data_IF_811098102577
#
_entry.id   IF_811098102577
#
_cell.length_a   1.000
_cell.length_b   1.000
_cell.length_c   1.000
_cell.angle_alpha   90.00
_cell.angle_beta   90.00
_cell.angle_gamma   90.00
#
_symmetry.space_group_name_H-M   'P 1'
#
loop_
_entity.id
_entity.type
_entity.pdbx_description
1 polymer ?
#
# COMPACT_ATOMS: atom_id res chain seq x y z
N UNK A 1 27.78 -28.71 29.36
CA UNK A 1 26.63 -28.61 28.19
C UNK A 1 27.06 -26.72 28.58
N UNK A 2 26.83 -26.47 26.82
CA UNK A 2 26.09 -24.80 26.81
C UNK A 2 25.63 -24.70 25.76
N UNK A 3 25.11 -23.89 25.65
CA UNK A 3 24.11 -23.72 24.97
C UNK A 3 24.31 -21.83 23.86
N UNK A 4 24.27 -21.52 22.60
CA UNK A 4 25.00 -20.31 22.05
C UNK A 4 23.58 -20.41 20.74
N UNK A 5 22.97 -19.02 20.57
CA UNK A 5 22.18 -18.81 19.79
C UNK A 5 22.64 -18.17 18.40
N UNK A 6 24.31 -17.99 18.36
CA UNK A 6 25.05 -17.43 17.95
C UNK A 6 24.81 -15.87 17.74
N UNK A 7 25.21 -15.39 16.25
CA UNK A 7 24.90 -13.77 16.44
C UNK A 7 23.29 -13.54 15.86
N UNK A 8 22.70 -14.51 14.80
CA UNK A 8 21.88 -14.41 14.22
C UNK A 8 20.25 -15.15 14.69
N UNK A 9 19.90 -14.75 15.60
CA UNK A 9 18.42 -14.74 16.38
C UNK A 9 17.63 -13.96 16.67
N UNK A 10 15.72 -14.07 16.90
CA UNK A 10 15.15 -13.32 17.68
C UNK A 10 15.61 -12.44 18.89
N UNK A 11 15.46 -11.25 19.09
CA UNK A 11 15.41 -11.13 20.18
C UNK A 11 14.63 -11.80 21.20
N UNK A 12 15.09 -11.77 22.92
CA UNK A 12 14.16 -12.05 24.08
C UNK A 12 14.37 -13.99 23.91
N UNK A 13 14.58 -14.37 22.97
CA UNK A 13 14.61 -15.70 22.69
C UNK A 13 15.69 -16.42 24.25
N UNK A 14 15.45 -17.32 24.98
CA UNK A 14 16.11 -17.77 25.92
C UNK A 14 16.98 -18.74 25.98
N UNK A 15 17.75 -19.19 25.43
CA UNK A 15 18.66 -20.33 26.21
C UNK A 15 17.91 -21.12 27.14
N UNK A 16 18.16 -22.76 26.31
CA UNK A 16 18.32 -23.85 27.43
C UNK A 16 18.51 -24.36 28.48
N UNK A 17 18.26 -24.29 29.27
CA UNK A 17 19.46 -25.01 30.51
C UNK A 17 19.43 -26.54 31.01
N UNK A 18 20.48 -27.15 30.93
CA UNK A 18 20.85 -28.31 30.87
C UNK A 18 22.30 -28.43 31.68
N UNK A 19 22.06 -28.97 32.91
CA UNK A 19 23.10 -29.40 33.85
C UNK A 19 24.00 -31.15 33.50
N UNK A 20 23.26 -31.97 32.43
CA UNK A 20 23.85 -32.95 32.03
C UNK A 20 25.25 -32.85 31.47
N UNK A 21 26.09 -33.94 31.98
CA UNK A 21 27.38 -34.15 31.14
C UNK A 21 27.03 -35.21 30.21
N UNK A 22 27.60 -35.08 28.66
CA UNK A 22 27.63 -36.25 27.67
C UNK A 22 28.99 -36.83 27.47
N UNK A 23 29.20 -37.90 27.35
CA UNK A 23 30.51 -38.81 27.12
C UNK A 23 30.83 -38.42 25.28
N UNK A 24 29.70 -38.13 24.46
CA UNK A 24 29.95 -37.61 23.26
C UNK A 24 28.99 -36.98 22.63
N UNK A 25 29.66 -36.54 21.50
CA UNK A 25 28.86 -35.25 20.62
C UNK A 25 27.05 -35.88 20.31
N UNK A 26 27.87 -36.96 19.86
CA UNK A 26 26.14 -37.94 19.25
C UNK A 26 25.41 -38.38 20.47
N UNK A 27 25.51 -38.86 21.48
CA UNK A 27 24.88 -38.66 22.71
C UNK A 27 24.15 -37.20 23.43
N UNK A 28 24.88 -36.28 23.30
CA UNK A 28 24.63 -34.73 23.73
C UNK A 28 23.42 -34.36 22.59
N UNK A 29 23.48 -34.99 20.66
CA UNK A 29 22.66 -34.68 20.37
C UNK A 29 21.66 -35.12 20.05
N UNK A 30 21.41 -36.50 20.46
CA UNK A 30 20.40 -37.53 20.37
C UNK A 30 19.61 -36.93 21.85
N UNK A 31 19.98 -36.62 22.94
CA UNK A 31 19.45 -36.04 24.72
C UNK A 31 18.91 -34.93 23.87
N UNK A 32 18.59 -34.23 22.92
CA UNK A 32 18.51 -32.30 22.25
C UNK A 32 17.34 -32.97 21.43
N UNK A 33 17.65 -33.96 20.45
CA UNK A 33 16.29 -34.48 19.69
C UNK A 33 14.82 -34.33 20.55
N UNK A 34 14.25 -33.63 19.76
CA UNK A 34 12.54 -33.54 20.50
C UNK A 34 12.51 -31.74 21.43
N UNK A 35 14.10 -31.43 22.09
CA UNK A 35 13.13 -30.80 22.91
C UNK A 35 13.10 -29.00 22.38
N UNK A 36 13.91 -28.73 20.76
CA UNK A 36 13.40 -27.77 19.98
C UNK A 36 12.99 -28.25 18.62
N UNK A 37 11.58 -28.14 18.58
CA UNK A 37 10.98 -28.41 17.23
C UNK A 37 11.35 -27.69 16.23
N UNK A 38 11.45 -28.19 15.42
CA UNK A 38 11.51 -27.35 14.03
C UNK A 38 10.31 -26.17 13.91
N UNK A 39 9.28 -26.27 14.63
CA UNK A 39 7.92 -25.50 14.78
C UNK A 39 8.11 -24.31 15.45
N UNK A 40 9.48 -24.32 15.93
CA UNK A 40 9.65 -22.91 16.52
C UNK A 40 9.59 -22.02 15.78
N UNK A 41 8.74 -20.67 15.71
CA UNK A 41 8.48 -19.20 14.63
C UNK A 41 8.85 -18.30 15.71
N UNK A 42 9.21 -17.01 15.39
CA UNK A 42 9.28 -15.79 16.22
C UNK A 42 9.16 -14.93 14.92
N UNK A 43 8.05 -13.70 15.18
CA UNK A 43 8.08 -12.38 14.46
C UNK A 43 8.78 -11.55 14.92
N UNK A 44 9.78 -10.66 14.22
CA UNK A 44 10.39 -9.80 14.85
C UNK A 44 12.15 -9.42 13.53
N UNK A 45 12.22 -8.22 13.70
CA UNK A 45 12.83 -7.38 12.66
C UNK A 45 14.28 -7.73 13.03
N UNK A 46 15.09 -8.01 11.65
CA UNK A 46 16.33 -8.25 11.81
C UNK A 46 16.12 -6.80 10.45
N UNK A 47 17.68 -6.16 10.84
CA UNK A 47 18.10 -5.38 9.73
C UNK A 47 17.31 -4.04 9.28
N UNK A 48 16.10 -3.67 10.35
CA UNK A 48 14.73 -2.96 10.00
C UNK A 48 13.90 -3.51 8.99
N UNK A 49 13.60 -4.99 8.73
CA UNK A 49 13.18 -5.45 7.98
C UNK A 49 11.99 -5.97 9.06
N UNK A 50 10.68 -5.95 8.66
CA UNK A 50 9.61 -6.98 9.69
C UNK A 50 10.21 -8.27 8.62
N UNK A 51 9.42 -9.77 9.74
CA UNK A 51 10.01 -10.67 8.85
C UNK A 51 9.58 -11.82 9.94
N UNK A 52 9.79 -13.36 9.49
CA UNK A 52 9.88 -14.31 10.29
C UNK A 52 10.87 -15.26 10.81
N UNK A 53 11.31 -15.68 11.82
CA UNK A 53 12.39 -16.69 12.22
C UNK A 53 11.86 -17.27 12.27
N UNK A 54 12.50 -18.75 11.69
CA UNK A 54 12.53 -20.26 11.65
C UNK A 54 13.82 -21.06 12.65
N UNK A 55 13.41 -21.50 13.65
CA UNK A 55 14.87 -22.53 14.39
C UNK A 55 14.48 -23.70 13.17
N UNK A 56 15.94 -23.99 13.21
CA UNK A 56 16.08 -25.34 11.97
C UNK A 56 16.55 -26.10 13.15
N UNK A 57 16.75 -26.01 14.13
CA UNK A 57 17.94 -27.17 15.36
C UNK A 57 18.86 -26.70 16.11
N UNK A 58 19.76 -27.34 16.49
CA UNK A 58 20.85 -26.88 17.19
C UNK A 58 21.98 -28.13 16.23
N UNK A 59 23.49 -27.70 16.52
CA UNK A 59 24.55 -28.25 15.78
C UNK A 59 25.33 -28.59 17.00
N UNK A 60 25.14 -29.68 17.93
CA UNK A 60 26.35 -30.46 18.49
C UNK A 60 27.75 -30.04 18.13
N UNK A 61 28.43 -29.92 18.74
CA UNK A 61 30.04 -29.70 18.79
C UNK A 61 31.18 -30.18 19.98
N UNK A 62 31.46 -31.10 20.02
CA UNK A 62 32.62 -31.48 21.43
C UNK A 62 33.94 -30.65 21.51
N UNK A 63 33.54 -29.85 22.66
CA UNK A 63 34.78 -28.74 22.67
C UNK A 63 35.60 -29.24 24.04
N UNK A 64 36.58 -30.02 23.44
CA UNK A 64 37.69 -31.25 24.87
C UNK A 64 36.93 -31.54 25.99
N UNK A 65 35.75 -31.38 26.98
CA UNK A 65 35.01 -32.27 27.69
C UNK A 65 33.43 -31.38 28.01
N UNK A 66 33.57 -30.64 26.93
CA UNK A 66 32.09 -29.31 26.77
C UNK A 66 31.14 -29.90 25.64
N UNK A 67 30.41 -30.16 25.61
CA UNK A 67 29.13 -30.05 24.27
C UNK A 67 28.55 -28.56 24.19
N UNK A 68 29.17 -28.15 23.17
CA UNK A 68 28.32 -26.85 22.70
C UNK A 68 27.79 -27.23 21.42
N UNK A 69 25.83 -26.56 21.92
CA UNK A 69 24.91 -26.90 20.78
C UNK A 69 24.81 -25.27 20.32
N UNK A 70 24.77 -24.83 19.21
CA UNK A 70 24.85 -23.88 18.22
C UNK A 70 23.56 -23.54 17.94
N UNK A 71 22.24 -22.76 17.98
CA UNK A 71 21.25 -22.73 17.42
C UNK A 71 21.44 -22.51 16.30
N UNK A 72 20.45 -22.98 15.58
CA UNK A 72 20.38 -22.24 13.62
C UNK A 72 18.70 -21.74 13.33
N UNK A 73 18.98 -20.19 13.59
CA UNK A 73 17.68 -19.88 12.92
C UNK A 73 17.95 -19.35 11.24
N UNK A 74 16.60 -18.72 10.52
CA UNK A 74 16.55 -18.48 9.26
C UNK A 74 15.55 -17.25 9.56
N UNK A 75 16.07 -16.39 8.80
CA UNK A 75 15.28 -15.36 8.83
C UNK A 75 14.94 -15.19 7.41
N UNK A 76 13.10 -15.22 7.11
CA UNK A 76 12.20 -14.89 6.20
C UNK A 76 12.36 -13.31 6.12
N UNK A 77 12.49 -12.02 5.94
CA UNK A 77 11.76 -11.03 5.70
C UNK A 77 10.03 -11.04 4.76
N UNK A 78 9.62 -10.12 5.57
CA UNK A 78 8.14 -9.87 4.87
C UNK A 78 7.93 -9.34 3.51
N UNK A 79 7.60 -9.97 2.27
CA UNK A 79 6.80 -9.54 0.93
C UNK A 79 6.97 -7.85 1.22
N UNK A 80 7.88 -6.97 0.10
CA UNK A 80 7.08 -5.38 0.53
C UNK A 80 5.82 -5.69 -0.21
N UNK A 81 5.21 -4.35 0.91
CA UNK A 81 3.78 -3.91 0.39
C UNK A 81 4.15 -3.16 -0.29
N UNK A 82 3.24 -3.53 -1.44
CA UNK A 82 2.93 -2.09 -2.57
C UNK A 82 1.35 -1.62 -2.80
N UNK A 83 1.73 -0.61 -2.48
CA UNK A 83 0.02 0.50 -2.73
C UNK A 83 -0.17 0.27 -4.40
N UNK A 84 -1.54 0.67 -4.55
CA UNK A 84 -1.93 1.38 -6.00
C UNK A 84 -1.29 2.72 -5.92
N UNK A 85 -0.78 2.71 -6.58
CA UNK A 85 -0.29 4.51 -7.17
C UNK A 85 -1.19 5.15 -7.62
N UNK A 86 -1.11 6.44 -6.98
CA UNK A 86 -1.91 7.53 -6.77
C UNK A 86 -1.89 8.06 -8.29
N UNK A 87 -3.16 8.82 -8.82
CA UNK A 87 -3.31 9.03 -10.07
C UNK A 87 -2.89 10.69 -10.07
N UNK A 88 -2.17 11.02 -11.35
CA UNK A 88 -1.63 12.14 -10.94
C UNK A 88 -2.52 13.20 -11.44
N UNK A 89 -2.04 14.74 -10.80
CA UNK A 89 -3.13 15.64 -10.31
C UNK A 89 -3.73 16.18 -12.00
N UNK A 90 -5.28 16.46 -11.82
CA UNK A 90 -5.79 16.71 -13.20
C UNK A 90 -6.16 18.45 -12.67
N UNK A 91 -5.66 18.89 -13.50
CA UNK A 91 -6.30 20.95 -13.58
C UNK A 91 -7.02 20.78 -14.98
N UNK A 92 -8.03 21.50 -13.96
CA UNK A 92 -9.22 21.24 -15.05
C UNK A 92 -9.12 23.09 -15.42
N UNK A 93 -9.81 23.77 -16.61
CA UNK A 93 -9.74 24.80 -17.30
C UNK A 93 -10.94 25.39 -16.64
N UNK A 94 -11.25 26.41 -16.53
CA UNK A 94 -12.24 27.54 -16.17
C UNK A 94 -12.47 28.07 -17.72
N UNK A 95 -13.79 28.44 -18.30
CA UNK A 95 -13.86 29.04 -19.00
C UNK A 95 -15.23 29.83 -19.00
N UNK A 96 -15.70 30.84 -20.29
CA UNK A 96 -16.97 31.65 -20.24
C UNK A 96 -18.24 31.20 -21.28
N UNK A 97 -19.45 31.24 -21.42
CA UNK A 97 -20.08 30.88 -22.49
C UNK A 97 -21.22 31.87 -22.44
N UNK A 98 -21.96 31.92 -23.06
CA UNK A 98 -23.67 32.48 -23.62
C UNK A 98 -24.67 31.40 -23.28
N UNK A 99 -25.84 31.67 -23.23
CA UNK A 99 -26.36 30.47 -22.96
C UNK A 99 -26.88 30.21 -24.52
N UNK A 100 -26.39 29.14 -24.50
CA UNK A 100 -27.07 27.80 -26.02
C UNK A 100 -25.54 27.40 -26.82
N UNK A 101 -24.20 28.37 -25.89
CA UNK A 101 -23.26 27.58 -26.61
C UNK A 101 -22.88 26.54 -26.55
N UNK A 102 -21.94 25.90 -27.56
CA UNK A 102 -21.82 24.49 -27.34
C UNK A 102 -20.27 24.83 -26.68
N UNK A 103 -20.32 24.17 -25.61
CA UNK A 103 -18.82 24.11 -24.32
C UNK A 103 -17.77 22.89 -24.79
N UNK A 104 -16.59 23.48 -24.63
CA UNK A 104 -15.32 22.71 -24.75
C UNK A 104 -15.45 21.49 -23.72
N UNK A 105 -15.51 19.95 -23.93
CA UNK A 105 -14.74 19.10 -22.54
C UNK A 105 -14.12 19.52 -21.67
N UNK A 106 -14.79 19.58 -20.26
CA UNK A 106 -13.01 19.40 -19.64
C UNK A 106 -12.52 18.15 -19.54
N UNK A 107 -11.36 18.01 -19.75
CA UNK A 107 -9.96 17.29 -19.66
C UNK A 107 -10.26 16.78 -18.07
N UNK A 108 -10.86 15.36 -17.78
CA UNK A 108 -9.92 15.23 -16.41
C UNK A 108 -9.25 13.61 -16.30
N UNK A 109 -8.59 13.51 -17.78
CA UNK A 109 -7.33 12.69 -17.87
C UNK A 109 -6.45 12.58 -16.40
N UNK A 110 -6.65 11.80 -16.43
CA UNK A 110 -5.03 11.11 -15.51
C UNK A 110 -4.10 10.15 -15.76
N UNK A 111 -3.34 9.87 -15.12
CA UNK A 111 -2.23 8.38 -15.22
C UNK A 111 -1.92 8.01 -14.05
N UNK A 112 -1.20 6.42 -14.63
CA UNK A 112 -0.57 5.88 -13.28
C UNK A 112 0.73 5.17 -14.25
N UNK A 113 1.31 4.59 -13.41
CA UNK A 113 2.65 4.12 -13.58
C UNK A 113 2.81 2.50 -13.28
N UNK A 114 2.07 1.97 -12.70
CA UNK A 114 1.24 0.93 -11.41
C UNK A 114 0.41 0.02 -12.53
N UNK A 115 0.46 0.26 -14.00
CA UNK A 115 -0.88 -0.66 -15.06
C UNK A 115 -1.51 -0.99 -14.05
N UNK A 116 -2.34 0.05 -13.49
CA UNK A 116 -3.67 -0.07 -12.71
C UNK A 116 -4.89 0.44 -13.36
N UNK A 117 -6.07 -0.19 -13.09
CA UNK A 117 -7.31 0.70 -14.20
C UNK A 117 -7.92 1.65 -13.30
N UNK A 118 -8.27 2.95 -13.89
CA UNK A 118 -8.45 4.34 -14.35
C UNK A 118 -9.98 4.10 -13.97
N UNK A 119 -10.55 4.92 -13.37
CA UNK A 119 -12.20 5.02 -13.24
C UNK A 119 -12.66 6.64 -12.78
N UNK A 120 -13.43 7.21 -13.49
CA UNK A 120 -13.42 8.56 -12.75
C UNK A 120 -14.70 8.55 -12.33
N UNK A 121 -15.47 9.88 -11.55
CA UNK A 121 -17.03 10.77 -11.72
C UNK A 121 -16.65 12.07 -11.55
N UNK A 122 -17.78 12.67 -12.32
CA UNK A 122 -17.91 13.97 -12.12
C UNK A 122 -18.46 14.09 -11.17
N UNK A 123 -18.49 15.68 -10.93
CA UNK A 123 -19.33 16.86 -9.70
C UNK A 123 -19.49 17.99 -9.88
N UNK A 124 -21.04 18.24 -9.39
CA UNK A 124 -21.29 19.60 -9.82
C UNK A 124 -21.04 19.80 -7.93
N UNK A 125 -20.48 21.36 -7.48
CA UNK A 125 -20.67 22.00 -6.41
C UNK A 125 -21.73 22.86 -6.61
N UNK A 126 -22.26 23.12 -5.53
CA UNK A 126 -22.54 24.67 -5.54
C UNK A 126 -21.81 25.85 -4.82
N UNK A 127 -20.88 25.42 -4.44
CA UNK A 127 -19.92 26.05 -4.02
C UNK A 127 -18.43 26.24 -4.46
N UNK A 128 -17.51 27.35 -4.29
CA UNK A 128 -16.03 26.98 -5.43
C UNK A 128 -15.43 26.22 -4.44
N UNK A 129 -15.59 25.31 -4.22
CA UNK A 129 -14.76 23.86 -3.81
C UNK A 129 -15.16 22.65 -4.17
N UNK A 130 -13.93 21.87 -4.34
CA UNK A 130 -13.85 20.79 -4.86
C UNK A 130 -14.25 18.81 -3.62
N UNK A 131 -15.14 19.42 -2.57
CA UNK A 131 -15.02 18.04 -1.87
C UNK A 131 -16.64 18.18 -1.50
N UNK A 132 -17.49 18.88 -1.73
CA UNK A 132 -18.92 19.19 -0.96
C UNK A 132 -19.89 19.29 -2.69
N UNK A 133 -19.49 18.43 -3.78
CA UNK A 133 -20.07 18.09 -4.94
C UNK A 133 -20.81 17.15 -4.90
N UNK A 134 -22.48 17.35 -5.05
CA UNK A 134 -22.74 16.36 -5.70
C UNK A 134 -22.41 15.43 -7.34
N UNK A 135 -22.69 14.14 -7.07
CA UNK A 135 -21.86 13.41 -8.46
C UNK A 135 -23.22 13.05 -9.12
N UNK A 136 -22.65 13.81 -10.49
CA UNK A 136 -23.32 13.52 -12.04
C UNK A 136 -23.63 12.38 -11.98
N UNK A 137 -25.30 11.75 -11.96
CA UNK A 137 -25.45 10.60 -12.15
C UNK A 137 -25.11 10.02 -13.86
N UNK A 138 -24.36 9.07 -14.23
CA UNK A 138 -23.56 8.29 -15.93
C UNK A 138 -22.48 8.97 -16.42
N UNK A 139 -21.65 10.03 -15.67
CA UNK A 139 -20.94 11.12 -15.90
C UNK A 139 -19.35 10.38 -15.17
N UNK A 140 -19.33 9.60 -16.19
CA UNK A 140 -18.06 8.54 -15.22
C UNK A 140 -17.07 8.24 -16.59
N UNK A 141 -16.96 9.32 -17.59
CA UNK A 141 -16.08 9.46 -18.25
C UNK A 141 -15.09 10.07 -18.25
N UNK A 142 -13.17 9.64 -19.06
CA UNK A 142 -12.14 11.01 -18.73
C UNK A 142 -12.74 12.59 -19.02
N UNK A 143 -13.80 12.84 -19.71
CA UNK A 143 -13.87 14.10 -20.17
C UNK A 143 -15.48 14.29 -19.85
N UNK A 144 -15.93 15.66 -19.73
CA UNK A 144 -16.93 16.22 -19.08
C UNK A 144 -17.65 17.29 -20.10
N UNK A 145 -18.76 17.36 -20.89
CA UNK A 145 -19.17 18.49 -21.03
C UNK A 145 -20.16 19.53 -20.57
N UNK A 146 -19.94 20.38 -19.94
CA UNK A 146 -20.63 21.61 -18.92
C UNK A 146 -22.17 21.99 -19.84
N UNK A 147 -23.02 21.60 -19.17
CA UNK A 147 -24.27 22.30 -19.56
C UNK A 147 -24.65 24.00 -19.64
N UNK A 148 -24.74 24.72 -20.45
CA UNK A 148 -24.70 26.06 -21.01
C UNK A 148 -26.21 26.72 -21.24
N UNK A 149 -27.32 25.69 -21.03
CA UNK A 149 -28.30 25.80 -21.53
C UNK A 149 -29.04 27.16 -20.52
N UNK A 150 -28.50 27.21 -18.73
CA UNK A 150 -29.18 28.45 -18.51
C UNK A 150 -28.72 29.15 -17.66
N UNK A 151 -28.15 30.33 -17.88
CA UNK A 151 -27.48 31.43 -17.05
C UNK A 151 -26.71 31.09 -15.41
N UNK A 152 -25.84 31.42 -15.22
CA UNK A 152 -25.22 31.10 -13.79
C UNK A 152 -23.84 30.95 -13.81
N UNK A 153 -22.95 30.58 -12.93
CA UNK A 153 -21.91 30.09 -12.25
C UNK A 153 -21.92 28.52 -11.64
N UNK A 154 -21.20 27.67 -12.52
CA UNK A 154 -21.04 26.51 -12.45
C UNK A 154 -19.63 25.63 -11.82
N UNK A 155 -19.48 24.95 -10.94
CA UNK A 155 -18.64 24.67 -10.55
C UNK A 155 -18.05 22.90 -10.82
N UNK A 156 -17.50 22.53 -11.44
CA UNK A 156 -17.27 21.38 -11.60
C UNK A 156 -16.03 20.51 -10.97
N UNK A 157 -15.85 19.46 -10.42
CA UNK A 157 -14.61 18.53 -10.95
C UNK A 157 -14.71 16.99 -10.84
N UNK A 158 -13.50 16.39 -10.81
CA UNK A 158 -13.99 15.36 -11.22
C UNK A 158 -13.04 14.37 -10.20
N UNK A 159 -13.09 13.39 -9.53
CA UNK A 159 -12.34 12.06 -8.84
C UNK A 159 -11.96 11.21 -9.39
N UNK A 160 -10.56 10.91 -9.87
CA UNK A 160 -9.71 9.70 -10.52
C UNK A 160 -9.21 8.72 -9.84
N UNK A 161 -9.92 7.57 -9.79
CA UNK A 161 -9.54 6.61 -8.95
C UNK A 161 -8.52 5.35 -9.48
N UNK A 162 -7.54 5.17 -9.25
CA UNK A 162 -7.01 4.00 -9.62
C UNK A 162 -7.26 2.65 -8.89
N UNK A 163 -7.86 1.35 -9.80
CA UNK A 163 -7.47 0.37 -8.90
C UNK A 163 -6.55 -0.57 -9.24
N UNK A 164 -5.80 -1.10 -8.57
CA UNK A 164 -4.68 -1.87 -8.71
C UNK A 164 -4.85 -3.36 -8.21
N UNK A 165 -5.23 -4.61 -8.92
CA UNK A 165 -6.06 -5.87 -7.96
C UNK A 165 -4.81 -6.61 -7.73
N UNK A 166 -4.14 -6.71 -7.81
CA UNK A 166 -2.68 -7.50 -7.80
C UNK A 166 -1.73 -6.80 -6.82
N UNK A 167 -2.10 -5.48 -6.08
CA UNK A 167 -1.34 -4.89 -4.75
C UNK A 167 -1.50 -5.43 -4.10
N UNK A 168 -0.40 -5.88 -3.09
CA UNK A 168 -0.02 -6.30 -1.91
C UNK A 168 -0.50 -5.56 -0.67
N UNK A 169 -0.72 -4.60 -0.55
CA UNK A 169 -1.37 -3.56 0.27
C UNK A 169 -2.75 -2.43 -0.34
N UNK A 170 -2.79 -1.66 -0.18
CA UNK A 170 -4.15 -0.50 -0.83
C UNK A 170 -4.42 -1.05 -2.07
N UNK A 171 -5.61 -1.37 -2.65
CA UNK A 171 -5.62 -1.91 -4.24
C UNK A 171 -6.17 -0.93 -4.55
N UNK A 172 -6.65 0.90 -3.92
CA UNK A 172 -7.29 1.79 -4.46
C UNK A 172 -6.62 2.67 -4.12
N UNK A 173 -5.69 3.76 -4.67
CA UNK A 173 -5.95 5.23 -4.90
C UNK A 173 -6.32 6.71 -5.55
N UNK A 174 -6.98 7.41 -5.28
CA UNK A 174 -7.93 8.33 -5.89
C UNK A 174 -6.92 10.09 -5.58
N UNK A 175 -7.47 10.73 -6.68
CA UNK A 175 -7.24 12.37 -6.17
C UNK A 175 -8.34 12.92 -7.10
N UNK A 176 -8.39 14.11 -6.69
CA UNK A 176 -9.27 15.24 -6.89
C UNK A 176 -8.79 16.02 -7.58
N UNK A 177 -9.62 16.26 -8.63
CA UNK A 177 -9.24 17.31 -9.96
C UNK A 177 -9.31 19.08 -8.84
N UNK A 178 -8.28 20.00 -9.92
CA UNK A 178 -9.03 20.95 -9.61
C UNK A 178 -9.93 21.54 -10.07
N UNK A 179 -10.67 22.58 -9.38
CA UNK A 179 -11.93 22.96 -9.91
C UNK A 179 -12.14 23.63 -10.72
N UNK A 180 -13.11 23.47 -12.20
CA UNK A 180 -13.14 24.15 -13.31
C UNK A 180 -14.20 25.07 -12.60
N UNK A 181 -14.25 26.43 -12.97
CA UNK A 181 -15.71 27.84 -12.83
C UNK A 181 -15.97 27.64 -14.30
N UNK A 182 -17.00 27.48 -14.33
CA UNK A 182 -18.09 27.92 -15.65
C UNK A 182 -19.03 28.49 -15.77
N UNK A 183 -18.79 30.30 -16.09
CA UNK A 183 -19.59 31.31 -16.13
C UNK A 183 -20.54 30.96 -17.42
N UNK A 184 -21.84 30.69 -17.33
CA UNK A 184 -22.61 31.30 -18.40
C UNK A 184 -23.47 32.58 -18.37
N UNK A 185 -23.42 33.07 -19.20
CA UNK A 185 -24.19 34.96 -19.35
C UNK A 185 -25.25 34.66 -20.34
N UNK A 186 -26.05 35.35 -20.00
CA UNK A 186 -27.23 35.60 -21.35
C UNK A 186 -26.53 36.64 -22.67
N UNK A 187 -26.94 35.64 -23.86
CA UNK A 187 -26.82 36.92 -25.10
C UNK A 187 -27.43 38.18 -24.90
N UNK A 188 -26.54 39.29 -25.69
CA UNK A 188 -26.78 40.84 -25.08
C UNK A 188 -27.58 40.85 -27.07
N UNK A 189 -28.98 41.00 -26.67
CA UNK A 189 -29.24 41.03 -28.29
C UNK A 189 -29.35 43.02 -28.14
N UNK A 190 -28.54 43.07 -29.15
CA UNK A 190 -28.76 44.52 -29.55
C UNK A 190 -29.84 45.06 -30.10
N UNK A 191 -31.06 46.02 -29.95
CA UNK A 191 -31.97 46.43 -30.85
C UNK A 191 -31.36 47.30 -31.00
#
# INVERSE_FOLDING_TARGET
VTYDWGTDFPTGEMLPVDSKTYKSEEEAKAAMDGKYTSSSTSTAEKDGKSGTWKFSGWIATLIGTTVKFNGMWTFTPDAPVVDADTPTNIKLVSDEYKIGDKATALDGKATVSDNGVLSYQWYKSDKADNFNGTAIDGQNGETFVPDTSKEGTYYYYVIATNTKADATGKKTASVTSSMAIINVKESVKYT
#
